data_IF_156542425751
#
_entry.id   IF_156542425751
#
_cell.length_a   1.000
_cell.length_b   1.000
_cell.length_c   1.000
_cell.angle_alpha   90.00
_cell.angle_beta   90.00
_cell.angle_gamma   90.00
#
_symmetry.space_group_name_H-M   'P 1'
#
loop_
_entity.id
_entity.type
_entity.pdbx_description
1 polymer ?
#
# COMPACT_ATOMS: atom_id res chain seq x y z
N UNK A 1 -1.13 -21.37 -28.92
CA UNK A 1 0.40 -21.64 -28.38
C UNK A 1 0.79 -22.24 -27.68
N UNK A 2 1.41 -23.71 -28.23
CA UNK A 2 1.60 -24.43 -27.77
C UNK A 2 2.58 -24.58 -26.55
N UNK A 3 2.08 -25.64 -25.30
CA UNK A 3 2.72 -26.13 -23.82
C UNK A 3 4.35 -25.96 -24.31
N UNK A 4 4.64 -26.65 -25.53
CA UNK A 4 6.34 -26.61 -25.62
C UNK A 4 7.00 -25.45 -26.13
N UNK A 5 6.17 -24.45 -26.71
CA UNK A 5 6.71 -22.97 -27.22
C UNK A 5 7.25 -22.06 -25.95
N UNK A 6 5.53 -21.95 -24.63
CA UNK A 6 5.62 -21.94 -23.51
C UNK A 6 7.11 -22.17 -22.48
N UNK A 7 7.26 -23.16 -22.57
CA UNK A 7 8.08 -23.92 -21.68
C UNK A 7 9.69 -23.88 -22.36
N UNK A 8 9.69 -23.66 -23.41
CA UNK A 8 10.88 -23.04 -23.75
C UNK A 8 11.31 -21.74 -24.23
N UNK A 9 10.35 -20.48 -24.07
CA UNK A 9 10.38 -19.18 -23.21
C UNK A 9 11.35 -19.33 -21.94
N UNK A 10 10.29 -20.36 -20.97
CA UNK A 10 10.39 -20.00 -19.29
C UNK A 10 11.86 -20.49 -19.22
N UNK A 11 12.08 -21.41 -20.34
CA UNK A 11 13.72 -21.92 -20.07
C UNK A 11 14.67 -21.33 -20.49
N UNK A 12 14.13 -20.36 -21.94
CA UNK A 12 15.55 -19.60 -22.59
C UNK A 12 15.33 -18.36 -21.55
N UNK A 13 14.50 -17.38 -20.88
CA UNK A 13 14.24 -16.40 -20.00
C UNK A 13 15.30 -16.66 -19.34
N UNK A 14 15.40 -18.18 -18.30
CA UNK A 14 16.36 -18.61 -17.53
C UNK A 14 17.60 -18.54 -17.62
N UNK A 15 17.95 -18.96 -18.71
CA UNK A 15 19.29 -18.67 -19.58
C UNK A 15 19.51 -17.45 -19.98
N UNK A 16 19.02 -16.12 -20.04
CA UNK A 16 19.28 -14.83 -20.74
C UNK A 16 19.34 -14.56 -19.19
N UNK A 17 19.67 -14.91 -17.66
CA UNK A 17 19.70 -14.48 -16.80
C UNK A 17 21.19 -14.95 -16.40
N UNK A 18 22.56 -15.15 -17.54
CA UNK A 18 24.07 -15.23 -16.90
C UNK A 18 24.52 -13.90 -17.35
N UNK A 19 23.77 -13.49 -18.01
CA UNK A 19 24.91 -12.11 -18.60
C UNK A 19 24.43 -10.89 -17.82
N UNK A 20 24.95 -10.86 -16.10
CA UNK A 20 24.56 -9.91 -15.24
C UNK A 20 25.72 -8.31 -15.61
N UNK A 21 25.56 -7.55 -16.56
CA UNK A 21 25.66 -6.53 -16.63
C UNK A 21 26.37 -5.87 -15.29
N UNK A 22 28.23 -5.92 -15.34
CA UNK A 22 28.56 -5.35 -14.02
C UNK A 22 28.45 -3.72 -13.48
N UNK A 23 27.71 -3.49 -14.29
CA UNK A 23 27.17 -1.72 -13.74
C UNK A 23 26.14 -1.69 -13.06
N UNK A 24 26.42 -0.76 -12.12
CA UNK A 24 25.53 -0.51 -10.65
C UNK A 24 24.30 -0.42 -11.59
N UNK A 25 23.52 -0.85 -11.08
CA UNK A 25 21.87 -0.31 -11.66
C UNK A 25 21.38 0.47 -10.89
N UNK A 26 21.27 2.14 -12.18
CA UNK A 26 20.84 3.02 -11.53
C UNK A 26 19.17 2.90 -11.33
N UNK A 27 18.90 3.15 -9.68
CA UNK A 27 17.48 3.11 -9.28
C UNK A 27 16.62 4.72 -9.32
N UNK A 28 15.67 4.24 -9.96
CA UNK A 28 15.00 5.57 -10.00
C UNK A 28 14.34 6.06 -8.66
N UNK A 29 15.23 7.08 -7.70
CA UNK A 29 14.21 7.19 -6.49
C UNK A 29 14.59 8.77 -6.28
N UNK A 30 14.04 9.08 -5.63
CA UNK A 30 13.87 10.78 -5.20
C UNK A 30 12.98 11.58 -5.99
N UNK A 31 13.35 12.92 -5.49
CA UNK A 31 12.77 14.14 -6.58
C UNK A 31 12.61 14.24 -8.36
N UNK A 32 13.90 14.00 -8.38
CA UNK A 32 14.94 14.07 -9.51
C UNK A 32 15.07 12.72 -10.20
N UNK A 33 14.62 11.49 -10.66
CA UNK A 33 15.56 10.81 -10.78
C UNK A 33 15.80 10.54 -12.38
N UNK A 34 16.53 9.77 -12.49
CA UNK A 34 17.14 8.94 -13.82
C UNK A 34 16.43 7.94 -14.14
N UNK A 35 15.12 8.15 -15.14
CA UNK A 35 13.84 7.00 -15.45
C UNK A 35 14.53 6.26 -16.53
N UNK A 36 15.10 4.71 -15.96
CA UNK A 36 15.55 3.87 -17.30
C UNK A 36 14.62 3.46 -18.55
N UNK A 37 15.08 3.43 -19.54
CA UNK A 37 14.58 3.13 -20.75
C UNK A 37 13.28 1.53 -20.18
N UNK A 38 12.04 1.69 -20.80
CA UNK A 38 11.40 0.71 -20.53
C UNK A 38 12.00 -0.40 -21.15
N UNK A 39 12.28 -2.07 -20.63
CA UNK A 39 12.63 -2.96 -21.25
C UNK A 39 11.43 -3.60 -21.19
N UNK A 40 11.04 -4.07 -22.08
CA UNK A 40 9.22 -5.10 -22.77
C UNK A 40 9.60 -6.46 -22.17
N UNK A 41 8.84 -6.76 -21.49
CA UNK A 41 9.38 -8.31 -20.99
C UNK A 41 7.99 -9.20 -21.78
N UNK A 42 8.37 -10.09 -22.49
CA UNK A 42 7.43 -10.85 -23.22
C UNK A 42 6.77 -11.75 -22.11
N UNK A 43 7.92 -12.00 -20.78
CA UNK A 43 6.79 -12.58 -19.68
C UNK A 43 7.82 -12.19 -18.48
N UNK A 44 6.67 -11.76 -17.57
CA UNK A 44 7.06 -11.22 -16.72
C UNK A 44 8.14 -11.69 -15.57
N UNK A 45 9.36 -11.15 -15.46
CA UNK A 45 9.90 -11.86 -14.41
C UNK A 45 8.57 -11.93 -12.88
N UNK A 46 8.92 -13.04 -12.58
CA UNK A 46 8.10 -13.74 -11.30
C UNK A 46 8.96 -14.12 -10.09
N UNK A 47 9.14 -13.25 -9.17
CA UNK A 47 9.66 -13.71 -8.19
C UNK A 47 8.96 -13.42 -6.99
N UNK A 48 8.66 -14.45 -5.52
CA UNK A 48 8.22 -14.15 -4.67
C UNK A 48 8.56 -15.06 -3.44
N UNK A 49 9.19 -14.61 -2.78
CA UNK A 49 9.42 -15.38 -1.46
C UNK A 49 8.48 -15.54 -0.70
N UNK A 50 8.64 -17.28 -0.30
CA UNK A 50 7.74 -17.68 0.06
C UNK A 50 7.88 -17.44 1.46
N UNK A 51 6.63 -16.73 2.34
CA UNK A 51 6.29 -16.10 3.62
C UNK A 51 6.33 -17.54 4.67
N UNK A 52 7.15 -16.80 5.87
CA UNK A 52 7.52 -17.61 7.06
C UNK A 52 7.53 -16.93 8.12
N UNK A 53 6.86 -16.04 8.36
CA UNK A 53 6.76 -15.46 9.75
C UNK A 53 7.88 -14.86 10.41
N UNK A 54 7.82 -14.28 11.82
CA UNK A 54 8.79 -14.21 12.46
C UNK A 54 8.39 -15.59 13.45
N UNK A 55 10.09 -15.90 13.83
CA UNK A 55 10.21 -16.85 14.44
C UNK A 55 10.36 -16.36 16.30
N UNK A 56 10.14 -16.97 17.38
CA UNK A 56 9.75 -16.53 18.89
C UNK A 56 11.85 -15.89 19.29
N UNK A 57 11.46 -14.14 19.37
CA UNK A 57 12.78 -13.50 19.83
C UNK A 57 13.30 -13.12 18.32
N UNK A 58 12.92 -13.42 17.31
CA UNK A 58 13.00 -12.45 16.16
C UNK A 58 12.27 -10.92 15.46
N UNK A 59 12.69 -10.14 15.19
CA UNK A 59 12.21 -9.01 15.04
C UNK A 59 12.78 -8.28 13.77
N UNK A 60 12.03 -7.43 13.53
CA UNK A 60 12.90 -6.56 12.66
C UNK A 60 14.32 -5.63 12.62
N UNK A 61 14.81 -4.77 12.35
CA UNK A 61 16.42 -4.39 12.61
C UNK A 61 15.59 -2.83 12.25
N UNK A 62 16.16 -1.76 13.23
CA UNK A 62 15.23 -0.51 13.67
C UNK A 62 16.89 0.21 12.95
N UNK A 63 16.84 1.53 12.71
CA UNK A 63 17.82 2.60 12.81
C UNK A 63 18.34 2.87 13.91
N UNK A 64 19.51 3.11 13.55
CA UNK A 64 19.80 3.67 15.27
C UNK A 64 19.45 4.70 16.22
N UNK A 65 19.54 4.38 17.04
CA UNK A 65 18.68 4.76 18.21
C UNK A 65 17.24 5.06 18.47
N UNK A 66 16.98 3.55 17.74
CA UNK A 66 15.27 3.48 17.77
C UNK A 66 15.55 1.62 18.37
N UNK A 67 14.27 1.79 18.69
CA UNK A 67 14.17 0.26 19.05
C UNK A 67 12.74 -0.07 18.24
N UNK A 68 12.48 -1.43 18.34
CA UNK A 68 11.40 -1.91 18.11
C UNK A 68 10.53 -3.26 19.24
N UNK A 69 9.45 -3.40 19.42
CA UNK A 69 8.63 -4.15 20.09
C UNK A 69 7.20 -4.67 19.19
N UNK A 70 6.79 -6.19 19.45
CA UNK A 70 5.65 -6.18 18.97
C UNK A 70 4.28 -5.12 19.58
N UNK A 71 3.83 -4.60 19.16
CA UNK A 71 2.64 -3.97 20.08
C UNK A 71 1.71 -4.73 19.62
N UNK A 72 1.15 -5.70 18.75
CA UNK A 72 0.54 -6.84 19.22
C UNK A 72 0.42 -7.91 18.19
N UNK A 73 -0.06 -9.21 18.09
CA UNK A 73 0.41 -10.62 17.75
C UNK A 73 -0.43 -11.50 17.64
N UNK A 74 -0.30 -12.10 16.40
CA UNK A 74 -1.41 -13.31 16.40
C UNK A 74 -2.48 -12.77 16.03
N UNK A 75 -2.35 -11.71 14.75
CA UNK A 75 -3.49 -11.15 14.43
C UNK A 75 -3.81 -12.10 12.97
N UNK A 76 -4.99 -11.69 12.47
CA UNK A 76 -5.16 -13.07 11.06
C UNK A 76 -4.89 -11.31 9.78
N UNK A 77 -3.41 -11.42 8.90
CA UNK A 77 -3.02 -10.79 7.87
C UNK A 77 -3.39 -9.11 8.20
N UNK A 78 -3.19 -8.97 9.44
CA UNK A 78 -3.36 -7.30 9.40
C UNK A 78 -2.92 -6.22 8.33
N UNK A 79 -3.41 -5.48 7.76
CA UNK A 79 -4.03 -4.37 6.68
C UNK A 79 -3.07 -3.11 7.10
N UNK A 80 -4.31 -2.25 8.08
CA UNK A 80 -4.69 -0.87 8.26
C UNK A 80 -4.62 -0.50 9.43
N UNK A 81 -4.28 0.30 10.09
CA UNK A 81 -4.27 1.05 11.48
C UNK A 81 -4.91 2.13 11.33
N UNK A 82 -5.97 2.11 12.43
CA UNK A 82 -6.25 3.75 12.69
C UNK A 82 -6.23 3.82 14.60
N UNK A 83 -5.36 4.54 14.88
CA UNK A 83 -5.98 4.78 16.36
C UNK A 83 -6.50 6.11 16.62
N UNK A 84 -7.73 5.68 17.50
CA UNK A 84 -8.38 6.39 17.59
C UNK A 84 -8.34 7.53 19.13
N UNK A 85 -8.80 8.51 19.55
CA UNK A 85 -9.18 9.94 20.20
C UNK A 85 -8.80 8.96 21.47
N UNK A 86 -9.04 7.91 21.91
CA UNK A 86 -8.79 7.44 23.65
C UNK A 86 -8.00 6.79 23.32
N UNK A 87 -6.91 6.73 22.57
CA UNK A 87 -5.69 5.55 22.26
C UNK A 87 -5.69 4.30 22.29
N UNK A 88 -6.89 3.79 21.85
CA UNK A 88 -7.26 2.57 21.01
C UNK A 88 -6.92 2.62 19.50
N UNK A 89 -6.46 1.19 19.45
CA UNK A 89 -5.82 1.16 17.96
C UNK A 89 -6.77 0.08 17.49
N UNK A 90 -7.44 0.29 16.30
CA UNK A 90 -8.39 -0.45 15.12
C UNK A 90 -7.65 -1.29 13.88
N UNK A 91 -7.35 -2.16 14.11
CA UNK A 91 -6.69 -3.28 12.46
C UNK A 91 -7.69 -3.48 11.56
N UNK A 92 -7.62 -3.41 10.70
CA UNK A 92 -8.14 -4.41 9.42
C UNK A 92 -7.64 -5.28 9.09
N UNK A 93 -8.12 -6.59 9.38
CA UNK A 93 -7.36 -8.07 9.22
C UNK A 93 -8.47 -8.61 8.10
N UNK A 94 -7.77 -8.49 6.57
CA UNK A 94 -8.17 -9.04 5.47
C UNK A 94 -7.08 -9.32 4.21
N UNK A 95 -7.43 -10.50 3.62
CA UNK A 95 -6.74 -10.85 2.63
C UNK A 95 -7.03 -11.24 1.26
N UNK A 96 -6.97 -11.18 0.59
CA UNK A 96 -7.06 -11.64 -0.92
C UNK A 96 -7.66 -13.27 -0.81
N UNK A 97 -8.91 -12.90 -1.43
CA UNK A 97 -10.04 -14.56 -1.60
C UNK A 97 -9.61 -15.03 -2.34
N UNK A 98 -9.20 -16.23 -2.06
CA UNK A 98 -9.23 -17.17 -3.36
C UNK A 98 -9.56 -17.39 -4.16
N UNK A 99 -9.53 -17.77 -5.32
CA UNK A 99 -10.03 -17.87 -6.93
C UNK A 99 -9.54 -18.69 -7.37
N UNK A 100 -10.76 -19.35 -8.14
CA UNK A 100 -9.88 -20.69 -9.05
C UNK A 100 -8.91 -20.05 -9.97
N UNK A 101 -7.87 -20.96 -10.64
CA UNK A 101 -7.16 -20.70 -11.56
C UNK A 101 -7.64 -20.99 -12.63
N UNK A 102 -7.63 -20.04 -14.18
CA UNK A 102 -8.42 -19.71 -15.03
C UNK A 102 -7.18 -20.65 -16.51
N UNK A 103 -6.16 -20.70 -16.27
CA UNK A 103 -5.31 -21.31 -16.64
C UNK A 103 -4.13 -22.46 -16.08
N UNK A 104 -2.78 -22.95 -16.78
CA UNK A 104 -1.87 -23.60 -16.22
C UNK A 104 -1.39 -22.63 -15.49
N UNK A 105 -1.10 -21.26 -16.61
CA UNK A 105 0.18 -20.12 -15.52
C UNK A 105 -0.31 -19.80 -14.75
N UNK A 106 -1.94 -19.65 -15.15
CA UNK A 106 -2.38 -18.78 -13.60
C UNK A 106 -2.50 -19.45 -12.26
N UNK A 107 -2.89 -21.34 -12.71
CA UNK A 107 -2.58 -22.07 -11.56
C UNK A 107 -1.26 -22.20 -10.75
N UNK A 108 0.05 -21.81 -11.61
CA UNK A 108 1.25 -21.49 -11.21
C UNK A 108 1.35 -20.15 -10.10
N UNK A 109 0.62 -19.36 -10.71
CA UNK A 109 0.67 -18.14 -10.15
C UNK A 109 -0.05 -18.01 -9.15
N UNK A 110 -1.05 -18.65 -8.76
CA UNK A 110 -2.30 -18.66 -7.55
C UNK A 110 -1.43 -19.54 -6.35
N UNK A 111 -0.71 -21.01 -6.83
CA UNK A 111 0.35 -21.56 -6.15
C UNK A 111 1.31 -20.89 -5.26
N UNK A 112 1.41 -19.54 -6.21
CA UNK A 112 2.72 -18.86 -5.31
C UNK A 112 2.46 -17.88 -4.57
N UNK A 113 0.90 -17.37 -5.36
CA UNK A 113 0.58 -16.22 -3.89
C UNK A 113 -0.03 -16.63 -2.79
N UNK A 114 -0.26 -18.20 -2.51
CA UNK A 114 -0.80 -18.65 -1.69
C UNK A 114 0.24 -19.09 -0.64
N UNK A 115 1.51 -19.97 -1.43
CA UNK A 115 2.98 -20.11 -0.57
C UNK A 115 3.53 -18.45 0.01
N UNK A 116 3.11 -17.48 -0.62
CA UNK A 116 3.71 -16.02 -0.27
C UNK A 116 2.83 -15.27 0.95
N UNK A 117 1.47 -16.14 1.34
CA UNK A 117 0.58 -15.72 1.72
C UNK A 117 -0.18 -14.56 1.39
N UNK A 118 -0.03 -13.83 -0.15
CA UNK A 118 -0.76 -13.32 -0.34
C UNK A 118 -2.36 -13.51 -1.11
N UNK A 119 -2.91 -14.96 -0.81
CA UNK A 119 -3.99 -15.34 -1.15
C UNK A 119 -4.54 -16.18 -0.27
N UNK A 120 -5.81 -16.49 0.39
CA UNK A 120 -6.34 -17.13 1.27
C UNK A 120 -7.58 -16.84 1.95
N UNK A 121 -8.12 -17.57 2.91
CA UNK A 121 -9.58 -16.86 3.77
C UNK A 121 -8.90 -15.72 4.69
N UNK A 122 -9.69 -14.73 4.33
CA UNK A 122 -9.47 -13.82 4.48
C UNK A 122 -10.84 -13.33 6.09
N UNK A 123 -9.76 -12.68 6.83
CA UNK A 123 -10.87 -12.53 8.51
C UNK A 123 -12.08 -11.77 8.55
N UNK A 124 -12.19 -10.75 7.29
CA UNK A 124 -13.14 -10.04 7.35
C UNK A 124 -13.52 -9.35 8.63
N UNK A 125 -12.70 -8.75 8.96
CA UNK A 125 -12.71 -7.97 10.39
C UNK A 125 -11.86 -6.71 10.33
N UNK A 126 -12.64 -5.78 11.75
CA UNK A 126 -11.46 -5.22 12.23
C UNK A 126 -11.82 -5.44 14.06
N UNK A 127 -10.49 -5.65 14.36
CA UNK A 127 -9.75 -6.17 16.02
C UNK A 127 -9.75 -4.48 16.70
N UNK A 128 -9.98 -4.68 18.07
CA UNK A 128 -9.70 -3.49 18.90
C UNK A 128 -8.54 -3.80 19.64
N UNK A 129 -7.56 -2.92 19.72
CA UNK A 129 -6.39 -3.50 20.64
C UNK A 129 -6.26 -2.39 21.42
N UNK A 130 -5.83 -2.44 22.98
CA UNK A 130 -5.85 -1.95 23.78
C UNK A 130 -4.61 -1.79 24.88
N UNK A 131 -3.81 -0.78 24.64
CA UNK A 131 -2.62 -0.60 25.77
C UNK A 131 -3.10 0.10 27.18
N UNK A 132 -3.24 -0.79 28.14
CA UNK A 132 -3.88 -0.71 29.24
C UNK A 132 -2.74 0.07 30.00
N UNK A 133 -1.65 0.02 30.05
CA UNK A 133 -0.30 0.02 31.20
C UNK A 133 0.70 1.42 30.61
N UNK A 134 0.24 1.42 29.14
CA UNK A 134 1.36 2.60 28.74
C UNK A 134 2.94 1.91 28.26
N UNK A 135 2.83 0.70 28.00
CA UNK A 135 4.22 -0.10 28.43
C UNK A 135 4.81 -0.51 26.49
N UNK A 136 3.24 -0.01 25.75
CA UNK A 136 4.18 -0.16 24.23
C UNK A 136 3.45 -1.47 23.64
N UNK A 137 2.45 -2.49 24.18
CA UNK A 137 2.10 -3.76 24.37
C UNK A 137 0.54 -3.67 24.59
N UNK A 138 0.04 -4.08 23.43
CA UNK A 138 -1.78 -4.10 23.84
C UNK A 138 -1.90 -5.79 24.98
N UNK A 139 -2.54 -5.61 25.85
CA UNK A 139 -3.16 -6.98 27.09
C UNK A 139 -4.62 -6.97 26.58
N UNK A 140 -5.65 -6.35 25.68
CA UNK A 140 -6.95 -6.00 25.04
C UNK A 140 -7.01 -6.36 23.78
N UNK A 141 -7.77 -7.21 23.66
CA UNK A 141 -8.30 -7.62 22.43
C UNK A 141 -9.52 -8.07 22.12
N UNK A 142 -10.26 -6.86 21.04
CA UNK A 142 -11.83 -7.49 21.14
C UNK A 142 -12.07 -7.32 19.49
N UNK A 143 -13.10 -8.36 19.04
CA UNK A 143 -13.83 -8.25 17.73
C UNK A 143 -14.58 -6.64 17.81
N UNK A 144 -14.01 -5.89 16.75
CA UNK A 144 -14.65 -4.67 17.00
C UNK A 144 -15.72 -4.78 15.85
N UNK A 145 -15.01 -4.89 14.56
CA UNK A 145 -16.63 -5.10 13.70
C UNK A 145 -16.14 -6.14 12.81
N UNK A 146 -17.52 -7.53 12.87
CA UNK A 146 -17.11 -8.71 12.19
C UNK A 146 -18.40 -8.67 10.58
N UNK A 147 -18.02 -9.33 9.76
CA UNK A 147 -18.73 -9.67 8.74
C UNK A 147 -18.13 -8.71 7.79
N UNK A 148 -17.47 -7.94 7.76
CA UNK A 148 -16.85 -6.94 6.49
C UNK A 148 -16.50 -7.31 5.03
N UNK A 149 -16.55 -6.85 4.46
CA UNK A 149 -15.84 -6.93 2.83
C UNK A 149 -14.67 -7.52 2.46
N UNK A 150 -13.88 -7.66 3.12
CA UNK A 150 -12.27 -7.18 2.58
C UNK A 150 -12.06 -5.97 3.36
N UNK A 151 -12.11 -5.82 4.50
CA UNK A 151 -11.84 -3.97 5.06
C UNK A 151 -10.97 -3.97 5.08
N UNK A 152 -10.07 -2.42 5.10
CA UNK A 152 -9.08 -1.47 4.78
C UNK A 152 -9.17 -0.76 5.28
N UNK A 153 -9.28 1.23 4.67
CA UNK A 153 -9.59 1.89 5.56
C UNK A 153 -10.57 2.45 6.85
N UNK A 154 -9.99 2.85 7.55
CA UNK A 154 -11.02 3.11 8.97
C UNK A 154 -10.79 4.67 9.33
N UNK A 155 -11.70 5.04 9.22
CA UNK A 155 -12.11 6.75 9.95
C UNK A 155 -13.52 6.44 11.10
N UNK A 156 -13.54 7.87 11.79
CA UNK A 156 -14.38 8.31 12.66
C UNK A 156 -14.45 9.54 12.15
N UNK A 157 -15.73 10.70 12.41
CA UNK A 157 -16.33 11.58 12.36
C UNK A 157 -16.90 11.64 13.22
N UNK A 158 -17.31 11.95 13.93
CA UNK A 158 -18.35 12.37 15.33
C UNK A 158 -18.44 11.30 16.06
N UNK A 159 -20.16 10.83 15.83
CA UNK A 159 -20.53 9.77 16.50
C UNK A 159 -20.36 8.77 15.18
N UNK A 160 -19.91 8.77 14.15
CA UNK A 160 -20.06 7.62 13.43
C UNK A 160 -18.16 6.91 12.47
N UNK A 161 -18.05 5.73 12.74
CA UNK A 161 -17.32 4.88 12.25
C UNK A 161 -17.72 4.33 10.75
N UNK A 162 -16.60 4.70 9.85
CA UNK A 162 -16.61 4.55 8.09
C UNK A 162 -15.23 3.38 8.45
N UNK A 163 -15.77 2.24 7.21
CA UNK A 163 -15.24 1.42 7.07
C UNK A 163 -15.01 1.27 5.11
N UNK A 164 -13.71 1.40 4.52
CA UNK A 164 -13.30 0.95 3.30
C UNK A 164 -13.72 -0.61 2.90
N UNK A 165 -14.57 -0.91 2.80
CA UNK A 165 -14.63 -2.33 1.67
C UNK A 165 -14.07 -2.35 0.70
N UNK A 166 -13.68 -3.76 0.40
CA UNK A 166 -13.51 -4.02 -1.62
C UNK A 166 -14.96 -3.51 -2.18
N UNK A 167 -16.10 -3.33 -1.82
CA UNK A 167 -17.08 -2.86 -2.49
C UNK A 167 -17.57 -1.93 -2.31
N UNK A 168 -17.21 -1.11 -0.98
CA UNK A 168 -17.57 0.42 -1.21
C UNK A 168 -17.34 1.14 0.21
N UNK A 169 -18.01 1.66 0.57
CA UNK A 169 -18.14 2.53 2.00
C UNK A 169 -18.95 2.26 2.93
N UNK A 170 -18.96 2.05 3.71
CA UNK A 170 -20.48 1.53 4.79
C UNK A 170 -19.59 2.40 5.86
N UNK A 171 -20.66 3.12 6.81
CA UNK A 171 -20.85 3.95 7.88
C UNK A 171 -21.36 3.25 8.89
N UNK A 172 -21.20 3.23 10.56
CA UNK A 172 -21.88 2.80 11.21
C UNK A 172 -21.67 3.66 12.44
N UNK A 173 -23.06 3.33 13.41
CA UNK A 173 -23.21 4.70 14.71
C UNK A 173 -21.84 3.76 15.61
N UNK A 174 -21.35 4.75 16.32
CA UNK A 174 -20.27 5.03 17.23
C UNK A 174 -20.19 5.68 18.07
N UNK A 175 -19.51 5.01 19.02
CA UNK A 175 -19.82 5.72 20.21
C UNK A 175 -17.98 5.61 21.25
N UNK A 176 -17.99 7.03 21.35
CA UNK A 176 -16.36 6.94 21.87
C UNK A 176 -16.46 6.32 22.98
N UNK A 177 -15.11 5.13 22.95
CA UNK A 177 -14.75 3.90 23.69
C UNK A 177 -15.33 3.24 23.74
N UNK A 178 -16.19 2.49 22.76
CA UNK A 178 -17.09 1.53 22.31
C UNK A 178 -16.23 0.09 22.01
N UNK A 179 -16.10 -1.04 22.84
CA UNK A 179 -15.41 -1.94 22.31
C UNK A 179 -16.06 -2.91 21.28
N UNK A 180 -17.04 -2.62 20.60
CA UNK A 180 -17.63 -3.02 19.49
C UNK A 180 -18.36 -2.04 18.98
N UNK A 181 -18.71 -2.61 17.35
CA UNK A 181 -19.75 -2.01 16.84
C UNK A 181 -20.90 -2.79 17.29
N UNK A 182 -22.44 -2.74 17.18
CA UNK A 182 -23.45 -3.19 17.75
C UNK A 182 -24.67 -2.94 16.34
N UNK A 183 -24.11 -1.63 16.22
CA UNK A 183 -25.58 -1.24 15.03
C UNK A 183 -25.50 -1.70 13.16
N UNK A 184 -26.57 -1.56 12.65
CA UNK A 184 -26.17 -1.88 10.90
C UNK A 184 -25.48 -0.80 10.69
N UNK A 185 -25.21 -1.15 9.24
CA UNK A 185 -24.20 -0.35 8.76
C UNK A 185 -24.94 0.27 7.56
N UNK A 186 -24.73 1.29 7.20
CA UNK A 186 -25.40 2.11 6.01
C UNK A 186 -24.16 2.42 4.75
N UNK A 187 -24.56 1.64 3.51
CA UNK A 187 -23.71 2.06 2.92
C UNK A 187 -24.05 3.44 1.83
N UNK A 188 -22.52 3.86 1.97
CA UNK A 188 -22.63 5.38 1.19
C UNK A 188 -22.09 5.05 -0.01
N UNK A 189 -21.29 4.43 -0.75
CA UNK A 189 -21.03 4.06 -2.22
C UNK A 189 -20.66 3.05 -2.28
N UNK A 190 -20.61 2.14 -3.41
CA UNK A 190 -20.52 1.47 -4.32
C UNK A 190 -19.07 1.48 -4.80
N UNK A 191 -18.09 0.28 -5.04
CA UNK A 191 -17.26 0.11 -6.19
C UNK A 191 -17.22 -1.07 -6.27
N UNK A 192 -16.85 -1.11 -7.78
CA UNK A 192 -16.92 -2.61 -8.06
C UNK A 192 -15.75 -3.34 -7.83
N UNK A 193 -15.89 -4.99 -7.27
CA UNK A 193 -14.85 -5.22 -6.41
C UNK A 193 -13.66 -5.89 -7.53
N UNK A 194 -12.59 -6.68 -7.07
CA UNK A 194 -11.93 -7.08 -7.76
C UNK A 194 -10.46 -6.43 -8.16
N UNK A 195 -9.49 -6.91 -9.20
CA UNK A 195 -8.79 -5.80 -9.17
C UNK A 195 -7.18 -6.04 -8.11
N UNK A 196 -7.26 -4.39 -7.70
CA UNK A 196 -6.38 -3.88 -6.84
C UNK A 196 -7.70 -3.61 -5.49
N UNK A 197 -7.77 -4.29 -4.43
CA UNK A 197 -9.00 -4.92 -3.88
C UNK A 197 -9.15 -3.18 -2.28
N UNK A 198 -8.08 -2.71 -2.02
CA UNK A 198 -7.76 -1.90 -0.95
C UNK A 198 -8.75 -0.87 -0.93
N UNK A 199 -9.36 -0.17 0.13
CA UNK A 199 -9.82 1.21 -0.02
C UNK A 199 -9.21 1.74 1.01
N UNK A 200 -8.15 2.48 1.10
CA UNK A 200 -8.22 3.26 1.94
C UNK A 200 -9.25 4.93 2.07
N UNK A 201 -8.96 5.18 3.20
CA UNK A 201 -9.81 6.50 3.75
C UNK A 201 -8.81 7.48 4.76
N UNK A 202 -9.18 8.27 4.20
CA UNK A 202 -8.62 9.97 5.36
C UNK A 202 -10.11 10.63 5.41
N UNK A 203 -10.15 11.39 6.16
CA UNK A 203 -11.06 12.15 6.54
C UNK A 203 -10.00 13.46 5.97
N UNK A 204 -11.19 14.65 5.50
CA UNK A 204 -10.21 15.84 5.42
C UNK A 204 -10.56 16.82 7.07
N UNK A 205 -9.45 17.58 6.42
CA UNK A 205 -9.13 18.60 7.91
C UNK A 205 -10.39 19.00 8.86
N UNK A 206 -11.57 19.29 7.80
CA UNK A 206 -12.72 20.02 8.50
C UNK A 206 -13.76 18.71 8.90
N UNK A 207 -13.46 17.74 8.39
CA UNK A 207 -14.39 16.76 8.90
C UNK A 207 -15.37 16.64 8.12
N UNK A 208 -15.48 17.16 7.05
CA UNK A 208 -16.80 17.12 6.23
C UNK A 208 -16.29 16.06 4.92
N UNK A 209 -15.40 15.76 4.38
CA UNK A 209 -14.99 14.74 3.62
C UNK A 209 -14.37 13.72 4.24
N UNK A 210 -14.71 12.01 2.90
CA UNK A 210 -13.69 11.49 3.04
C UNK A 210 -13.22 11.45 1.39
N UNK A 211 -11.83 11.24 1.94
CA UNK A 211 -10.88 10.47 0.63
C UNK A 211 -10.95 9.27 0.32
N UNK A 212 -11.16 8.36 -0.63
CA UNK A 212 -10.70 7.13 -0.67
C UNK A 212 -10.09 6.58 -1.99
N UNK A 213 -8.69 5.76 -1.95
CA UNK A 213 -8.35 4.98 -2.82
C UNK A 213 -9.22 4.34 -3.33
N UNK A 214 -8.51 3.84 -4.38
CA UNK A 214 -9.34 2.69 -5.54
C UNK A 214 -8.87 2.37 -6.65
N UNK A 215 -7.83 1.48 -6.80
CA UNK A 215 -7.16 0.78 -7.36
C UNK A 215 -7.31 -0.03 -9.02
N UNK A 216 -6.98 0.25 -10.01
CA UNK A 216 -7.39 -0.54 -11.35
C UNK A 216 -7.78 -1.98 -11.18
N UNK A 217 -8.33 -2.25 -11.92
CA UNK A 217 -8.76 -3.40 -12.08
C UNK A 217 -7.81 -4.52 -12.58
N UNK A 218 -6.78 -3.82 -13.82
CA UNK A 218 -5.86 -4.75 -14.52
C UNK A 218 -4.70 -3.35 -14.28
N UNK A 219 -3.48 -4.41 -15.20
CA UNK A 219 -2.41 -3.68 -15.12
C UNK A 219 -2.07 -2.87 -15.64
N UNK A 220 -2.96 -2.71 -17.23
CA UNK A 220 -2.63 -1.71 -18.19
C UNK A 220 -4.14 -1.26 -18.78
N UNK A 221 -4.74 -1.39 -18.34
CA UNK A 221 -6.30 -1.85 -18.69
C UNK A 221 -6.82 -2.55 -19.49
N UNK A 222 -5.85 -3.39 -19.64
CA UNK A 222 -5.67 -5.23 -20.31
C UNK A 222 -7.33 -6.00 -20.97
N UNK A 223 -8.12 -5.17 -20.12
CA UNK A 223 -9.69 -5.84 -20.31
C UNK A 223 -10.66 -5.05 -20.70
N UNK A 224 -10.20 -3.94 -21.10
CA UNK A 224 -10.99 -2.96 -21.56
C UNK A 224 -10.91 -1.69 -20.19
N UNK A 225 -11.18 -0.08 -21.19
CA UNK A 225 -11.39 0.72 -20.14
C UNK A 225 -12.44 0.98 -19.68
N UNK A 226 -13.77 0.44 -20.31
CA UNK A 226 -14.82 0.07 -19.43
C UNK A 226 -15.00 -0.17 -18.10
N UNK A 227 -13.98 -1.41 -17.98
CA UNK A 227 -14.21 -2.36 -16.89
C UNK A 227 -12.99 -1.04 -15.69
N UNK A 228 -12.20 -0.51 -16.16
CA UNK A 228 -11.38 0.38 -15.18
C UNK A 228 -12.45 1.71 -14.98
N UNK A 229 -13.62 2.05 -15.41
CA UNK A 229 -14.18 2.87 -14.85
C UNK A 229 -14.49 3.27 -13.35
N UNK A 230 -14.35 4.48 -13.11
CA UNK A 230 -14.54 4.90 -11.41
C UNK A 230 -12.76 4.09 -10.85
N UNK A 231 -11.68 3.47 -11.37
CA UNK A 231 -11.14 2.86 -10.48
C UNK A 231 -9.92 3.83 -11.49
N UNK A 232 -8.92 3.30 -10.75
CA UNK A 232 -7.52 3.86 -10.66
C UNK A 232 -7.44 5.24 -10.18
N UNK A 233 -8.50 5.43 -9.18
CA UNK A 233 -8.58 7.01 -8.75
C UNK A 233 -8.52 7.33 -7.46
N UNK A 234 -8.28 8.69 -7.10
CA UNK A 234 -8.82 8.78 -5.55
C UNK A 234 -10.62 9.46 -5.72
N UNK A 235 -11.04 9.13 -4.66
CA UNK A 235 -12.70 9.18 -4.41
C UNK A 235 -12.97 10.07 -3.51
N UNK A 236 -13.96 11.54 -3.57
CA UNK A 236 -14.13 12.35 -2.73
C UNK A 236 -15.65 12.07 -2.31
N UNK A 237 -15.77 11.78 -1.13
CA UNK A 237 -17.59 11.58 -0.96
C UNK A 237 -17.52 12.84 0.23
N UNK A 238 -18.60 13.59 -0.13
CA UNK A 238 -19.35 14.66 0.79
C UNK A 238 -20.43 14.28 1.79
N UNK A 239 -19.83 14.03 3.32
CA UNK A 239 -20.27 13.86 4.12
C UNK A 239 -21.66 14.05 4.91
N UNK A 240 -22.27 15.61 3.98
CA UNK A 240 -23.19 16.41 4.44
C UNK A 240 -24.31 15.73 3.33
N UNK A 241 -24.38 15.98 1.80
CA UNK A 241 -24.73 15.67 0.95
C UNK A 241 -24.96 13.88 0.53
N UNK A 242 -23.99 13.59 1.21
CA UNK A 242 -23.50 12.00 0.60
C UNK A 242 -22.94 12.02 -1.22
N UNK A 243 -22.82 13.02 -1.75
CA UNK A 243 -22.42 13.33 -2.87
C UNK A 243 -20.99 12.89 -3.27
N UNK A 244 -20.86 11.76 -4.25
CA UNK A 244 -19.33 10.94 -4.33
C UNK A 244 -18.76 11.42 -6.00
N UNK A 245 -17.60 10.98 -6.00
CA UNK A 245 -17.10 11.84 -7.63
C UNK A 245 -14.96 11.42 -7.07
N UNK A 246 -14.86 11.12 -8.13
CA UNK A 246 -13.38 11.21 -8.66
C UNK A 246 -13.00 12.34 -8.47
N UNK A 247 -12.14 12.63 -7.43
CA UNK A 247 -11.41 13.52 -7.15
C UNK A 247 -10.23 14.02 -7.70
N UNK A 248 -9.46 12.73 -7.88
CA UNK A 248 -7.92 12.44 -9.08
C UNK A 248 -8.17 11.07 -9.80
N UNK A 249 -7.39 10.68 -11.21
CA UNK A 249 -7.18 10.00 -11.92
C UNK A 249 -6.03 9.71 -12.47
N UNK A 250 -6.34 8.62 -13.04
CA UNK A 250 -4.88 8.03 -13.85
C UNK A 250 -3.18 7.49 -12.83
N UNK A 251 -4.48 7.19 -11.23
CA UNK A 251 -3.24 6.58 -10.15
C UNK A 251 -3.83 5.22 -10.05
N UNK A 252 -2.56 4.44 -11.07
CA UNK A 252 -2.92 2.92 -11.42
C UNK A 252 -2.86 2.35 -9.59
N UNK A 253 -2.84 2.43 -8.53
CA UNK A 253 -3.29 1.77 -7.72
C UNK A 253 -2.50 2.63 -6.41
N UNK A 254 -3.25 4.08 -6.01
CA UNK A 254 -3.22 4.66 -4.67
C UNK A 254 -3.80 3.96 -3.81
N UNK A 255 -3.05 3.85 -2.49
CA UNK A 255 -3.00 2.95 -1.39
C UNK A 255 -2.93 4.16 0.14
N UNK A 256 -2.19 4.49 0.15
CA UNK A 256 -1.46 5.40 1.32
C UNK A 256 -2.09 6.82 0.83
N UNK A 257 -2.93 7.54 1.88
CA UNK A 257 -3.00 8.66 1.67
C UNK A 257 -2.79 9.72 2.95
N UNK A 258 -2.23 10.75 3.09
CA UNK A 258 -1.83 11.89 4.06
C UNK A 258 -2.12 12.56 3.49
N UNK A 259 -2.25 13.62 4.81
CA UNK A 259 -2.43 15.40 4.75
C UNK A 259 -0.72 15.49 5.14
N UNK A 260 -0.36 16.94 4.30
CA UNK A 260 0.79 17.35 4.71
C UNK A 260 0.32 18.71 5.39
N UNK A 261 1.00 19.62 6.41
CA UNK A 261 -0.04 19.85 7.28
C UNK A 261 0.73 21.28 6.71
N UNK A 262 1.33 21.69 6.32
CA UNK A 262 2.29 23.06 6.09
C UNK A 262 1.07 23.58 4.68
N UNK A 263 1.14 23.01 3.83
CA UNK A 263 0.18 23.07 2.71
C UNK A 263 -1.28 22.52 2.79
N UNK A 264 -1.43 21.84 3.57
CA UNK A 264 -2.79 21.25 3.42
C UNK A 264 -2.91 20.52 2.28
N UNK A 265 -2.50 20.22 1.55
CA UNK A 265 -2.05 19.11 0.38
C UNK A 265 -2.73 17.48 0.19
N UNK A 266 -3.20 16.97 -0.08
CA UNK A 266 -3.40 15.19 0.12
C UNK A 266 -2.04 15.10 -0.52
N UNK A 267 -1.57 14.01 -0.34
CA UNK A 267 -0.63 13.01 -0.70
C UNK A 267 -1.12 11.61 -0.63
N UNK A 268 -0.43 10.80 -1.81
CA UNK A 268 -0.52 9.58 -1.76
C UNK A 268 0.75 9.04 -2.47
N UNK A 269 1.02 7.63 -1.76
CA UNK A 269 1.89 6.58 -2.45
C UNK A 269 0.95 5.61 -3.62
N UNK A 270 1.59 5.12 -4.88
CA UNK A 270 1.02 4.73 -5.89
C UNK A 270 2.02 3.82 -6.61
N UNK A 271 1.12 2.51 -6.91
CA UNK A 271 1.80 1.49 -7.18
C UNK A 271 2.24 1.29 -8.72
N UNK A 272 2.67 1.40 -9.23
CA UNK A 272 3.20 1.47 -10.98
C UNK A 272 2.94 0.46 -11.67
N UNK A 273 2.80 -0.32 -12.68
CA UNK A 273 2.48 -1.03 -13.65
C UNK A 273 3.84 -2.10 -13.87
N UNK A 274 3.27 -3.43 -13.93
CA UNK A 274 4.30 -4.50 -14.20
C UNK A 274 4.51 -4.80 -15.60
N UNK A 275 5.88 -5.34 -15.91
CA UNK A 275 6.04 -5.83 -17.23
C UNK A 275 7.33 -4.64 -18.03
N UNK A 276 7.58 -3.55 -17.33
CA UNK A 276 8.73 -3.16 -18.35
C UNK A 276 10.06 -3.13 -17.42
N UNK A 277 10.46 -3.93 -16.99
CA UNK A 277 11.41 -4.25 -16.07
C UNK A 277 11.45 -3.90 -14.49
N UNK A 278 12.52 -4.80 -14.22
CA UNK A 278 12.76 -4.20 -12.84
C UNK A 278 12.83 -2.81 -12.50
N UNK A 279 13.24 -1.53 -12.82
CA UNK A 279 12.93 -0.42 -12.47
C UNK A 279 12.34 0.46 -13.03
N UNK A 280 11.61 -0.18 -14.15
CA UNK A 280 10.50 0.86 -14.69
C UNK A 280 8.98 0.15 -15.04
N UNK A 281 8.31 0.83 -14.33
CA UNK A 281 7.95 2.58 -14.11
C UNK A 281 8.40 2.44 -12.70
N UNK A 282 9.03 3.54 -11.67
CA UNK A 282 8.62 3.52 -10.23
C UNK A 282 7.54 4.03 -9.89
N UNK A 283 7.28 3.10 -8.44
CA UNK A 283 6.20 3.58 -7.38
C UNK A 283 6.68 5.02 -7.19
N UNK A 284 5.85 5.71 -6.59
CA UNK A 284 6.15 6.84 -6.45
C UNK A 284 5.38 7.77 -5.48
N UNK A 285 5.72 8.67 -4.85
CA UNK A 285 5.07 9.55 -3.87
C UNK A 285 4.44 10.56 -4.47
N UNK A 286 3.27 11.30 -4.27
CA UNK A 286 2.76 12.94 -5.02
C UNK A 286 2.10 13.09 -4.27
N UNK A 287 2.02 14.61 -4.37
CA UNK A 287 0.69 15.84 -3.81
C UNK A 287 -0.53 15.40 -5.27
N UNK A 288 -1.35 15.37 -4.55
CA UNK A 288 -3.09 15.11 -5.14
C UNK A 288 -3.52 16.68 -5.61
N UNK A 289 -3.52 16.95 -6.71
CA UNK A 289 -4.80 17.95 -6.98
C UNK A 289 -6.05 17.11 -7.98
N UNK A 290 -6.99 18.57 -7.23
CA UNK A 290 -8.86 18.39 -7.34
C UNK A 290 -8.51 18.59 -9.30
N UNK A 291 -9.20 17.55 -9.80
CA UNK A 291 -9.43 17.20 -11.26
C UNK A 291 -8.22 16.77 -12.34
N UNK A 292 -6.81 16.05 -11.29
CA UNK A 292 -5.46 15.77 -11.93
C UNK A 292 -5.76 14.71 -12.51
N UNK A 293 -4.64 14.32 -13.55
CA UNK A 293 -4.64 13.09 -14.27
C UNK A 293 -3.05 12.39 -14.16
N UNK A 294 -3.11 11.43 -13.59
CA UNK A 294 -1.25 11.14 -13.49
C UNK A 294 -0.85 10.09 -14.12
N UNK A 295 -1.26 9.71 -15.33
CA UNK A 295 -1.20 9.12 -16.95
C UNK A 295 -1.82 7.46 -16.56
N UNK A 296 -1.71 6.83 -15.95
CA UNK A 296 -2.24 5.31 -16.27
C UNK A 296 -3.86 5.50 -16.57
N UNK A 297 -3.84 4.19 -18.04
CA UNK A 297 -2.83 3.73 -18.51
C UNK A 297 -2.05 4.10 -19.42
N UNK A 298 -2.07 5.24 -20.04
CA UNK A 298 -1.35 5.83 -21.53
C UNK A 298 0.09 6.43 -21.57
N UNK A 299 0.46 6.55 -20.24
CA UNK A 299 1.75 7.02 -19.78
C UNK A 299 2.12 7.06 -18.71
N UNK A 300 3.59 7.05 -17.98
CA UNK A 300 3.78 6.94 -16.84
C UNK A 300 4.96 8.18 -16.17
N UNK A 301 5.21 8.27 -14.94
CA UNK A 301 6.28 9.44 -15.01
C UNK A 301 6.48 10.56 -15.29
N UNK A 302 4.85 11.33 -15.42
CA UNK A 302 4.75 12.62 -16.35
C UNK A 302 3.88 11.94 -17.69
N UNK A 303 4.72 12.28 -18.95
CA UNK A 303 4.78 12.02 -19.87
C UNK A 303 5.44 10.94 -20.78
N UNK A 304 5.68 10.16 -20.46
CA UNK A 304 6.41 8.71 -20.72
C UNK A 304 5.50 7.99 -21.14
N UNK A 305 5.49 8.06 -22.56
CA UNK A 305 4.25 7.19 -23.35
C UNK A 305 4.45 5.45 -23.02
N UNK A 306 3.41 4.76 -22.39
CA UNK A 306 2.89 3.74 -22.59
C UNK A 306 2.54 3.47 -23.82
N UNK A 307 3.16 2.69 -25.01
CA UNK A 307 2.77 2.33 -26.48
C UNK A 307 2.02 0.67 -26.62
N UNK A 308 1.90 0.51 -25.23
CA UNK A 308 1.33 -1.24 -25.02
C UNK A 308 -0.23 -0.71 -24.83
N UNK A 309 -0.60 0.42 -24.68
CA UNK A 309 -2.37 0.84 -24.86
C UNK A 309 -2.51 1.41 -25.85
N UNK A 310 -4.03 1.88 -26.00
CA UNK A 310 -4.63 2.67 -27.17
C UNK A 310 -4.22 4.16 -26.86
N UNK A 311 -3.85 4.68 -27.35
CA UNK A 311 -3.53 6.57 -26.67
C UNK A 311 -4.38 7.20 -27.09
N UNK A 312 -4.44 8.23 -25.91
CA UNK A 312 -5.40 9.52 -25.72
C UNK A 312 -4.44 10.53 -25.45
N UNK A 313 -4.00 11.37 -26.78
CA UNK A 313 -3.10 12.16 -26.48
C UNK A 313 -2.95 13.40 -25.99
N UNK A 314 -4.29 13.59 -25.97
CA UNK A 314 -5.20 14.83 -24.57
C UNK A 314 -4.83 14.69 -23.22
N UNK A 315 -4.97 13.41 -22.89
CA UNK A 315 -4.72 12.84 -21.74
C UNK A 315 -2.84 13.03 -21.11
N UNK A 316 -2.53 12.10 -22.19
CA UNK A 316 -1.15 12.32 -21.92
C UNK A 316 -0.23 14.12 -21.63
N UNK A 317 -0.99 14.49 -22.99
CA UNK A 317 -0.53 16.48 -22.66
C UNK A 317 -0.72 17.06 -21.05
N UNK A 318 -1.89 16.24 -20.59
CA UNK A 318 -2.18 17.08 -18.98
C UNK A 318 -1.49 16.20 -17.85
N UNK A 319 -0.94 14.93 -18.13
CA UNK A 319 -0.21 14.52 -17.30
C UNK A 319 0.29 14.89 -16.56
N UNK A 320 0.10 14.81 -14.77
CA UNK A 320 0.72 15.57 -14.13
C UNK A 320 2.08 14.30 -13.43
N UNK A 321 3.05 15.27 -13.36
CA UNK A 321 4.65 14.19 -13.04
C UNK A 321 4.23 14.47 -11.61
N UNK A 322 4.66 12.96 -10.98
CA UNK A 322 4.95 12.76 -9.67
C UNK A 322 6.12 13.37 -8.78
N UNK A 323 5.73 13.77 -7.52
CA UNK A 323 6.85 14.77 -6.62
C UNK A 323 7.89 13.62 -6.60
N UNK A 324 8.30 12.38 -6.20
CA UNK A 324 9.38 11.74 -5.86
C UNK A 324 9.58 10.33 -6.31
N UNK A 325 9.76 9.77 -6.85
CA UNK A 325 10.24 8.49 -7.25
C UNK A 325 10.96 7.71 -6.08
N UNK A 326 9.82 6.20 -5.59
CA UNK A 326 10.02 5.39 -4.46
C UNK A 326 11.02 4.22 -5.04
N UNK A 327 11.54 3.87 -6.41
CA UNK A 327 12.06 2.90 -7.17
C UNK A 327 11.18 2.01 -7.65
N UNK A 328 11.68 0.75 -8.38
CA UNK A 328 10.71 0.20 -9.87
C UNK A 328 10.12 -0.86 -8.20
N UNK A 329 8.59 -1.10 -8.48
CA UNK A 329 7.79 -2.15 -8.16
C UNK A 329 8.25 -2.77 -6.61
N UNK A 330 8.07 -1.39 -5.55
CA UNK A 330 8.39 -1.11 -4.08
C UNK A 330 7.48 -1.87 -3.55
N UNK A 331 5.95 -1.59 -4.09
CA UNK A 331 4.50 -2.08 -3.56
C UNK A 331 4.79 -1.09 -2.22
N UNK A 332 4.72 -0.06 -2.44
CA UNK A 332 4.75 1.39 -1.45
C UNK A 332 2.73 1.17 -0.61
N UNK A 333 2.77 0.69 0.30
CA UNK A 333 1.32 1.04 0.80
C UNK A 333 0.72 1.87 1.77
N UNK A 334 1.44 1.44 3.08
CA UNK A 334 1.28 2.74 4.23
C UNK A 334 1.74 3.82 3.68
N UNK A 335 0.86 4.68 4.07
CA UNK A 335 1.32 6.36 4.51
C UNK A 335 1.09 7.07 6.13
N UNK A 336 1.84 7.59 5.98
CA UNK A 336 1.47 8.42 7.62
C UNK A 336 2.39 9.68 7.72
N UNK A 337 1.80 11.10 7.44
CA UNK A 337 2.65 12.23 7.73
C UNK A 337 3.47 11.96 9.43
N UNK A 338 4.76 12.18 9.45
CA UNK A 338 5.57 11.81 10.78
C UNK A 338 5.67 13.46 10.86
N UNK A 339 5.48 13.76 12.18
CA UNK A 339 5.62 15.52 12.51
C UNK A 339 7.43 15.27 13.38
N UNK A 340 7.72 16.58 13.10
CA UNK A 340 9.52 16.05 14.21
C UNK A 340 9.00 16.31 15.54
N UNK A 341 10.01 15.35 16.35
CA UNK A 341 10.26 14.61 17.61
C UNK A 341 9.33 13.27 17.96
N UNK A 342 8.29 13.22 16.83
CA UNK A 342 8.09 11.69 17.29
C UNK A 342 9.15 10.61 17.17
N UNK A 343 10.08 10.30 16.55
CA UNK A 343 11.00 9.52 16.14
C UNK A 343 13.09 10.25 16.66
N UNK A 344 13.56 10.00 17.39
CA UNK A 344 14.87 10.78 17.45
C UNK A 344 15.94 10.60 16.40
N UNK A 345 16.22 11.59 15.53
CA UNK A 345 16.96 11.89 14.52
C UNK A 345 16.17 11.92 13.11
N UNK A 346 14.84 12.04 12.99
CA UNK A 346 14.40 12.36 12.05
C UNK A 346 13.30 13.36 12.35
N UNK A 347 13.24 14.47 11.52
CA UNK A 347 12.28 15.82 11.20
C UNK A 347 10.67 15.24 10.52
N UNK A 348 10.41 16.63 9.93
CA UNK A 348 9.27 16.61 9.76
C UNK A 348 9.08 15.44 7.81
N UNK A 349 8.15 14.25 8.00
CA UNK A 349 7.70 13.84 6.29
C UNK A 349 7.07 12.76 6.34
N UNK A 350 7.24 11.82 5.39
CA UNK A 350 6.05 10.65 5.40
C UNK A 350 7.12 9.77 5.66
N UNK A 351 6.46 8.83 6.04
CA UNK A 351 6.86 7.34 6.85
C UNK A 351 5.85 6.47 5.82
N UNK A 352 6.32 5.63 4.67
CA UNK A 352 5.96 4.62 3.86
C UNK A 352 6.45 3.18 4.46
N UNK A 353 5.03 2.60 4.78
CA UNK A 353 5.09 0.93 4.47
C UNK A 353 5.57 0.80 3.04
N UNK A 354 6.74 -0.25 2.65
CA UNK A 354 6.80 -1.17 1.34
C UNK A 354 6.71 -2.03 1.60
N UNK A 355 5.60 -2.79 0.76
CA UNK A 355 5.38 -4.26 1.20
C UNK A 355 6.25 -4.97 0.46
N UNK A 356 6.95 -4.74 -0.60
CA UNK A 356 7.93 -5.02 -1.33
C UNK A 356 7.67 -6.16 -2.65
N UNK A 357 8.59 -6.51 -3.21
CA UNK A 357 8.45 -6.43 -5.15
C UNK A 357 8.18 -7.77 -5.10
N UNK A 358 7.64 -8.29 -6.36
CA UNK A 358 7.45 -9.66 -7.11
C UNK A 358 7.33 -9.34 -8.55
N UNK A 359 7.87 -8.69 -9.06
CA UNK A 359 8.08 -8.44 -10.66
C UNK A 359 9.33 -7.61 -10.64
N UNK A 360 10.15 -8.78 -10.54
CA UNK A 360 11.54 -8.01 -10.16
C UNK A 360 12.93 -9.79 -10.06
N UNK A 361 14.07 -9.01 -10.39
CA UNK A 361 15.16 -10.34 -10.15
C UNK A 361 15.45 -10.10 -9.18
N UNK A 362 15.54 -8.69 -8.66
CA UNK A 362 16.14 -8.86 -7.04
C UNK A 362 15.24 -7.86 -6.39
N UNK A 363 14.30 -8.53 -5.17
CA UNK A 363 13.27 -7.90 -4.76
C UNK A 363 13.99 -6.62 -3.88
N UNK A 364 13.14 -5.89 -4.19
CA UNK A 364 13.13 -4.09 -3.31
C UNK A 364 11.63 -3.90 -2.52
N UNK A 365 11.64 -2.96 -1.77
CA UNK A 365 10.66 -2.72 -1.00
C UNK A 365 11.29 -3.79 0.96
N UNK A 366 9.86 -3.92 0.93
CA UNK A 366 10.31 -5.07 2.27
C UNK A 366 10.98 -4.18 3.35
N UNK A 367 10.52 -2.59 3.75
CA UNK A 367 10.91 -2.20 4.93
C UNK A 367 10.20 -0.71 5.01
N UNK A 368 9.96 0.12 6.30
CA UNK A 368 9.98 1.40 6.46
C UNK A 368 10.49 1.90 6.48
N UNK A 369 10.44 3.18 5.75
CA UNK A 369 11.22 3.95 5.06
C UNK A 369 10.24 5.60 5.52
N UNK A 370 11.59 6.39 5.59
CA UNK A 370 10.93 7.92 5.43
C UNK A 370 11.61 9.02 4.51
N UNK A 371 10.50 9.75 4.30
CA UNK A 371 10.93 10.39 2.77
C UNK A 371 11.05 12.16 4.04
N UNK A 372 12.36 12.64 3.99
CA UNK A 372 11.94 14.27 4.52
C UNK A 372 11.30 14.94 3.67
N UNK A 373 10.47 15.77 4.11
CA UNK A 373 10.05 17.13 4.24
C UNK A 373 10.70 18.31 4.66
N UNK A 374 10.60 19.41 3.46
CA UNK A 374 10.53 20.76 4.05
C UNK A 374 10.05 21.77 3.05
N UNK A 375 9.01 22.57 3.40
CA UNK A 375 8.14 23.81 2.58
C UNK A 375 7.13 22.90 2.29
N UNK A 376 6.24 22.40 2.88
CA UNK A 376 5.35 21.14 2.45
C UNK A 376 5.66 20.29 1.00
N UNK A 377 6.78 20.10 0.26
CA UNK A 377 7.74 19.32 -0.42
C UNK A 377 9.03 17.90 0.27
N UNK A 378 9.06 16.87 -0.66
CA UNK A 378 10.02 15.96 -0.50
C UNK A 378 11.51 17.09 -0.52
N UNK A 379 12.36 16.95 0.71
CA UNK A 379 13.56 17.86 0.43
C UNK A 379 15.10 17.11 0.52
N UNK A 380 14.84 15.79 0.44
CA UNK A 380 16.19 14.77 0.75
C UNK A 380 16.02 13.32 0.20
N UNK A 381 17.21 12.45 0.24
CA UNK A 381 16.91 10.96 0.17
C UNK A 381 16.13 10.50 1.13
N UNK A 382 15.18 9.23 0.84
CA UNK A 382 14.42 8.84 1.61
C UNK A 382 15.89 7.88 2.37
N UNK A 383 15.58 7.60 3.91
CA UNK A 383 16.26 7.11 4.65
C UNK A 383 15.16 5.33 5.66
N UNK A 384 15.79 4.36 5.37
CA UNK A 384 15.52 3.39 5.96
C UNK A 384 15.10 3.39 7.68
N UNK A 385 14.18 3.43 8.35
CA UNK A 385 13.48 3.48 9.34
C UNK A 385 13.81 1.46 10.18
N UNK A 386 12.87 0.80 9.57
CA UNK A 386 12.98 -0.59 9.31
C UNK A 386 13.33 -1.37 8.08
N UNK A 387 14.20 -2.38 8.57
CA UNK A 387 14.71 -3.54 7.22
C UNK A 387 14.36 -4.74 7.91
N UNK A 388 14.85 -5.88 7.35
CA UNK A 388 15.17 -7.38 7.35
C UNK A 388 14.39 -8.08 7.78
N UNK A 389 13.07 -7.81 6.73
CA UNK A 389 12.03 -8.53 6.29
C UNK A 389 12.06 -9.59 5.36
N UNK A 390 13.18 -10.08 4.73
CA UNK A 390 13.59 -10.88 4.45
C UNK A 390 14.58 -11.67 4.29
N UNK A 391 14.77 -13.06 4.14
CA UNK A 391 16.22 -13.25 4.11
C UNK A 391 17.11 -12.75 3.15
N UNK A 392 18.53 -13.33 3.31
CA UNK A 392 19.94 -12.49 2.64
C UNK A 392 19.52 -13.29 1.45
N UNK A 393 19.04 -14.73 1.26
CA UNK A 393 18.77 -15.16 -0.18
C UNK A 393 17.41 -14.94 -1.23
N UNK A 394 17.25 -14.11 -0.45
CA UNK A 394 15.12 -13.37 -0.60
C UNK A 394 14.77 -14.93 -1.03
N UNK A 395 14.58 -15.57 -0.78
CA UNK A 395 13.93 -17.10 -0.78
C UNK A 395 12.57 -16.67 0.03
N UNK A 396 12.70 -16.24 1.49
CA UNK A 396 11.83 -16.43 2.58
C UNK A 396 11.51 -14.78 2.97
N UNK A 397 10.35 -14.43 3.06
CA UNK A 397 9.64 -13.46 3.88
C UNK A 397 9.16 -13.67 5.56
N UNK A 398 9.89 -12.68 5.93
CA UNK A 398 9.63 -12.85 7.80
C UNK A 398 8.28 -11.88 8.09
N UNK A 399 8.20 -10.81 7.06
CA UNK A 399 7.33 -10.08 7.11
C UNK A 399 7.00 -9.02 6.27
N UNK A 400 5.78 -8.36 6.06
CA UNK A 400 5.58 -7.11 4.83
C UNK A 400 5.41 -5.93 5.21
N UNK A 401 5.58 -5.00 5.49
CA UNK A 401 5.32 -3.58 6.03
C UNK A 401 4.21 -3.15 4.78
N UNK A 402 2.54 -3.09 5.56
CA UNK A 402 1.73 -2.46 5.10
C UNK A 402 1.30 -0.65 5.49
N UNK A 403 -0.14 -0.97 6.45
CA UNK A 403 -0.39 0.25 6.77
C UNK A 403 0.65 0.64 7.95
N UNK A 404 1.01 2.17 8.61
CA UNK A 404 1.04 2.64 8.99
C UNK A 404 0.90 4.10 10.09
N UNK A 405 1.00 4.43 10.80
CA UNK A 405 0.55 5.51 11.65
C UNK A 405 1.50 5.99 12.69
N UNK A 406 1.39 7.39 13.15
CA UNK A 406 1.40 7.59 14.50
C UNK A 406 0.84 6.51 15.58
N UNK A 407 1.73 6.47 16.91
CA UNK A 407 1.21 5.74 17.75
C UNK A 407 0.29 6.50 18.52
N UNK A 408 -0.67 6.02 20.02
CA UNK A 408 -1.28 6.77 20.47
C UNK A 408 -0.34 7.57 21.14
N UNK A 409 0.58 7.30 21.95
CA UNK A 409 2.02 8.20 22.32
C UNK A 409 2.38 9.48 21.53
N UNK A 410 2.34 9.30 20.13
CA UNK A 410 2.53 10.59 19.78
C UNK A 410 4.40 10.68 19.25
N UNK A 411 5.12 9.68 19.73
CA UNK A 411 6.82 9.87 19.87
C UNK A 411 6.58 7.63 19.72
N UNK A 412 5.97 7.88 18.71
CA UNK A 412 5.75 5.92 18.53
C UNK A 412 5.24 6.05 16.92
N UNK A 413 5.64 4.52 16.13
CA UNK A 413 4.67 4.32 15.15
C UNK A 413 4.05 2.92 15.37
N UNK A 414 3.45 3.03 14.61
CA UNK A 414 2.56 1.79 15.02
C UNK A 414 3.13 1.02 13.36
N UNK A 415 2.99 -0.26 12.82
CA UNK A 415 3.47 -0.70 11.78
C UNK A 415 2.43 -2.24 11.09
N UNK A 416 1.46 -2.18 10.44
CA UNK A 416 1.23 -3.71 10.01
C UNK A 416 1.96 -4.59 9.28
N UNK A 417 2.13 -5.61 9.83
CA UNK A 417 3.17 -6.40 9.57
C UNK A 417 1.69 -7.62 9.21
N UNK A 418 1.80 -8.26 7.69
CA UNK A 418 0.76 -8.55 6.79
C UNK A 418 1.12 -10.36 7.05
N UNK A 419 2.11 -10.60 6.76
CA UNK A 419 2.53 -12.19 7.36
C UNK A 419 3.04 -12.02 7.97
N UNK A 420 3.73 -11.55 8.83
CA UNK A 420 3.94 -11.65 10.43
C UNK A 420 3.07 -11.64 11.50
N UNK A 421 1.97 -11.27 10.41
CA UNK A 421 0.49 -11.15 11.67
C UNK A 421 0.76 -10.34 13.47
N UNK A 422 1.37 -9.26 12.94
CA UNK A 422 1.95 -8.55 13.81
C UNK A 422 2.08 -7.09 13.45
N UNK A 423 1.50 -5.78 14.59
CA UNK A 423 1.48 -4.34 14.68
C UNK A 423 3.04 -4.35 15.37
N UNK A 424 4.28 -3.99 14.65
CA UNK A 424 5.64 -3.73 15.27
C UNK A 424 5.14 -2.28 15.72
N UNK A 425 5.54 -2.05 16.91
CA UNK A 425 5.54 -0.40 17.33
C UNK A 425 7.25 0.09 17.25
N UNK A 426 7.64 1.11 17.03
CA UNK A 426 9.10 1.67 16.73
C UNK A 426 8.94 3.24 17.88
N UNK A 427 9.96 2.78 18.60
CA UNK A 427 10.07 3.96 19.11
C UNK A 427 11.57 4.82 19.79
N UNK A 428 12.10 5.52 20.01
CA UNK A 428 13.39 6.05 20.53
C UNK A 428 13.87 4.90 21.45
N UNK A 429 15.26 4.61 21.37
CA UNK A 429 15.56 3.88 22.32
C UNK A 429 15.61 4.17 23.81
#
# INVERSE_FOLDING_TARGET
MDFMTKLAEVVGGAMVRLRRSSAPRKQAIGASPDIPEARRQGIMTLKMPTAKGWVPGHKPKAADGLQVNAFASGLAHPRWIEVLANGDVLVAEALAEERPPRDLFDRAMVGTMKRAHAMGVSANRVSLWRDRDGDGVAEIRNDFLTGQNQPFGMAVVGDTFYVGNTDGIVAFPYQAGADRITGEGRRLVDFKPGGHWTRSLIVSADGRRIYAGVGSLSNIGDRGMQEEEGRASIWELDLESGAAREFATGLRNPVGLAWEPVTGRLWTVVNERDGLGDETPPDYLTSVQDGGFYGWPYCYWGQIVDDRVPQDSALVARAIRPDYALGGHTASLGLCWMPEGTLPGFGDGMVIGQHGSWNRSTLSGYKLIFVPFADGQPSGPARDILWGFLSEDEKWSYGRPVGVVIGPDGKSLLMADDVGNVIWRVSGA
#
